data_IF_841687113173
#
_entry.id   IF_841687113173
#
_cell.length_a   1.000
_cell.length_b   1.000
_cell.length_c   1.000
_cell.angle_alpha   90.00
_cell.angle_beta   90.00
_cell.angle_gamma   90.00
#
_symmetry.space_group_name_H-M   'P 1'
#
loop_
_entity.id
_entity.type
_entity.pdbx_description
1 polymer ?
#
# COMPACT_ATOMS: atom_id res chain seq x y z
N UNK A 1 -22.97 -51.31 -2.40
CA UNK A 1 -23.27 -50.28 -3.06
C UNK A 1 -22.43 -48.74 -2.05
N UNK A 2 -21.68 -48.90 -2.84
CA UNK A 2 -20.15 -48.14 -1.96
C UNK A 2 -20.49 -46.40 -2.36
N UNK A 3 -21.06 -45.39 -1.66
CA UNK A 3 -21.42 -44.05 -1.53
C UNK A 3 -20.07 -43.51 -1.82
N UNK A 4 -19.61 -43.35 -2.78
CA UNK A 4 -18.20 -41.97 -2.67
C UNK A 4 -18.60 -40.78 -2.38
N UNK A 5 -18.38 -40.35 -1.34
CA UNK A 5 -18.95 -38.73 -1.31
C UNK A 5 -17.97 -38.06 -1.56
N UNK A 6 -17.93 -37.18 -2.59
CA UNK A 6 -17.20 -35.91 -3.15
C UNK A 6 -16.48 -34.92 -2.60
N UNK A 7 -14.74 -34.96 -1.87
CA UNK A 7 -14.47 -34.38 -1.04
C UNK A 7 -14.69 -32.89 -1.49
N UNK A 8 -15.22 -31.84 -0.64
CA UNK A 8 -15.24 -30.92 -0.48
C UNK A 8 -13.53 -29.97 -1.46
N UNK A 9 -13.89 -29.32 -2.14
CA UNK A 9 -13.19 -28.29 -3.25
C UNK A 9 -12.49 -27.60 -2.34
N UNK A 10 -13.43 -26.67 -1.82
CA UNK A 10 -13.05 -26.16 -0.58
C UNK A 10 -11.99 -25.83 0.16
N UNK A 11 -11.92 -27.15 0.76
CA UNK A 11 -11.03 -27.50 1.87
C UNK A 11 -9.75 -28.05 1.22
N UNK A 12 -9.73 -28.39 0.00
CA UNK A 12 -8.50 -28.72 -0.36
C UNK A 12 -7.87 -27.65 -1.01
N UNK A 13 -8.26 -26.67 -1.13
CA UNK A 13 -8.07 -25.31 -1.90
C UNK A 13 -7.69 -24.78 -0.30
N UNK A 14 -8.39 -24.52 0.55
CA UNK A 14 -7.83 -23.77 1.82
C UNK A 14 -6.15 -24.51 2.50
N UNK A 15 -6.49 -25.59 2.35
CA UNK A 15 -5.29 -26.73 2.65
C UNK A 15 -4.26 -26.11 1.99
N UNK A 16 -4.28 -26.23 0.75
CA UNK A 16 -2.84 -25.82 -0.33
C UNK A 16 -2.64 -24.32 0.11
N UNK A 17 -3.33 -23.38 0.14
CA UNK A 17 -3.16 -22.35 0.83
C UNK A 17 -2.46 -21.83 1.58
N UNK A 18 -2.83 -22.29 2.59
CA UNK A 18 -2.49 -22.65 4.29
C UNK A 18 -1.42 -23.48 3.94
N UNK A 19 -0.87 -24.28 3.11
CA UNK A 19 0.52 -25.11 2.80
C UNK A 19 1.31 -24.17 2.36
N UNK A 20 1.08 -23.55 1.38
CA UNK A 20 1.60 -22.85 0.23
C UNK A 20 2.41 -21.51 1.25
N UNK A 21 0.97 -21.09 2.45
CA UNK A 21 1.80 -19.87 3.41
C UNK A 21 2.71 -20.43 4.57
N UNK A 22 2.62 -21.66 4.85
CA UNK A 22 3.20 -22.20 5.94
C UNK A 22 4.87 -22.48 5.26
N UNK A 23 4.77 -22.75 4.33
CA UNK A 23 6.34 -22.89 3.01
C UNK A 23 6.89 -21.95 3.02
N UNK A 24 6.20 -20.36 2.41
CA UNK A 24 7.21 -19.62 2.87
C UNK A 24 7.44 -19.06 3.92
N UNK A 25 6.83 -19.57 4.65
CA UNK A 25 6.86 -18.83 6.63
C UNK A 25 8.22 -19.39 7.02
N UNK A 26 8.13 -21.08 6.38
CA UNK A 26 9.35 -22.05 7.30
C UNK A 26 10.47 -21.75 6.05
N UNK A 27 10.72 -21.22 4.93
CA UNK A 27 11.82 -20.69 4.19
C UNK A 27 12.50 -19.51 4.65
N UNK A 28 11.17 -18.95 5.43
CA UNK A 28 11.97 -17.54 5.97
C UNK A 28 12.86 -17.43 7.14
N UNK A 29 12.64 -18.85 7.92
CA UNK A 29 13.06 -19.06 9.21
C UNK A 29 14.75 -19.46 9.25
N UNK A 30 15.27 -19.99 8.10
CA UNK A 30 16.41 -20.06 7.90
C UNK A 30 17.70 -20.04 7.72
N UNK A 31 17.43 -18.39 8.28
CA UNK A 31 18.95 -17.48 8.14
C UNK A 31 19.23 -16.46 9.47
N UNK A 32 19.31 -17.16 10.38
CA UNK A 32 19.30 -16.23 11.64
C UNK A 32 20.81 -16.42 12.21
N UNK A 33 21.69 -16.51 11.38
CA UNK A 33 23.04 -16.21 11.72
C UNK A 33 23.88 -15.07 12.48
N UNK A 34 23.42 -15.25 13.84
CA UNK A 34 24.42 -13.73 14.79
C UNK A 34 25.82 -13.63 14.44
N UNK A 35 26.21 -12.30 14.64
CA UNK A 35 27.66 -12.08 14.78
C UNK A 35 26.38 -10.52 15.53
N UNK A 36 28.04 -11.00 16.18
CA UNK A 36 28.00 -9.77 17.80
C UNK A 36 29.68 -8.84 16.84
N UNK A 37 29.15 -7.37 17.04
CA UNK A 37 29.63 -6.61 16.68
C UNK A 37 30.15 -5.63 18.15
N UNK A 38 31.47 -5.89 18.52
CA UNK A 38 31.99 -5.14 19.44
C UNK A 38 31.84 -3.76 19.37
N UNK A 39 31.52 -3.19 20.25
CA UNK A 39 31.64 -1.40 20.14
C UNK A 39 33.09 -1.17 20.28
N UNK A 40 33.45 -0.01 20.04
CA UNK A 40 34.50 0.61 20.30
C UNK A 40 34.15 2.18 20.01
N UNK A 41 34.23 2.68 21.16
CA UNK A 41 33.71 3.86 21.88
C UNK A 41 35.26 4.89 21.45
N UNK A 42 35.23 6.10 21.21
CA UNK A 42 36.00 7.44 20.99
C UNK A 42 35.28 8.21 21.30
N UNK A 43 35.61 9.21 22.35
CA UNK A 43 35.35 10.52 22.89
C UNK A 43 35.49 11.18 22.58
N UNK A 44 35.06 12.42 22.01
CA UNK A 44 35.58 13.57 22.14
C UNK A 44 34.13 14.77 22.48
N UNK A 45 34.33 16.21 23.18
CA UNK A 45 33.23 16.37 23.68
C UNK A 45 32.70 18.32 23.48
N UNK A 46 32.92 18.97 23.78
CA UNK A 46 31.27 19.37 23.33
C UNK A 46 31.41 20.99 22.41
N UNK A 47 30.78 21.23 21.43
CA UNK A 47 30.57 22.56 21.08
C UNK A 47 28.91 23.20 21.34
N UNK A 48 28.42 24.35 22.32
CA UNK A 48 27.17 24.70 22.66
C UNK A 48 27.24 25.79 21.53
N UNK A 49 26.32 26.14 21.12
CA UNK A 49 25.43 27.51 20.62
C UNK A 49 23.85 27.07 20.11
N UNK A 50 23.61 27.92 21.37
CA UNK A 50 21.75 28.32 21.15
C UNK A 50 21.62 29.06 20.61
N UNK A 51 20.38 28.93 19.64
CA UNK A 51 19.16 30.01 19.08
C UNK A 51 18.29 29.44 17.71
N UNK A 52 17.44 30.41 17.63
CA UNK A 52 16.31 30.42 18.08
C UNK A 52 15.09 29.64 17.65
N UNK A 53 14.06 29.88 18.16
CA UNK A 53 12.69 29.21 17.95
C UNK A 53 11.95 30.16 16.65
N UNK A 54 12.09 28.83 15.42
CA UNK A 54 11.14 29.59 14.46
C UNK A 54 10.04 28.89 14.21
N UNK A 55 8.76 29.05 13.70
CA UNK A 55 7.98 28.48 13.48
C UNK A 55 7.66 27.62 13.06
N UNK A 56 6.93 26.16 13.17
CA UNK A 56 7.01 24.88 11.97
C UNK A 56 5.64 25.48 11.01
N UNK A 57 6.32 25.88 10.11
CA UNK A 57 5.36 25.63 8.64
C UNK A 57 5.45 24.44 8.59
N UNK A 58 4.45 23.47 8.29
CA UNK A 58 4.63 21.91 7.71
C UNK A 58 4.64 22.71 6.20
N UNK A 59 5.63 22.46 5.37
CA UNK A 59 6.09 22.60 3.86
C UNK A 59 5.90 20.84 3.50
N UNK A 60 4.78 20.72 3.04
CA UNK A 60 4.26 19.42 2.18
C UNK A 60 5.11 19.55 1.23
N UNK A 61 6.07 20.09 0.86
CA UNK A 61 7.11 19.79 -0.11
C UNK A 61 7.95 18.66 -0.22
N UNK A 62 7.21 17.38 -1.09
CA UNK A 62 8.70 16.55 -1.09
C UNK A 62 9.95 16.68 -1.79
N UNK A 63 10.75 16.91 -1.61
CA UNK A 63 11.95 17.05 -1.73
C UNK A 63 12.31 16.14 -2.19
N UNK A 64 12.63 15.33 -3.52
CA UNK A 64 13.43 13.97 -3.63
C UNK A 64 14.62 13.55 -3.16
N UNK A 65 15.88 15.64 -3.72
CA UNK A 65 17.57 15.21 -2.92
C UNK A 65 17.61 15.54 -1.76
N UNK A 66 16.65 15.78 -0.78
CA UNK A 66 17.05 16.03 0.73
C UNK A 66 17.97 15.10 0.86
N UNK A 67 19.07 15.33 1.63
CA UNK A 67 19.74 14.53 2.15
C UNK A 67 19.19 13.47 2.91
N UNK A 68 19.74 12.12 3.38
CA UNK A 68 19.35 11.98 4.83
C UNK A 68 19.82 12.27 6.14
N UNK A 69 18.95 12.58 7.13
CA UNK A 69 19.42 12.97 8.25
C UNK A 69 20.50 11.52 8.37
N UNK A 70 22.01 11.76 8.96
CA UNK A 70 22.96 11.00 8.82
C UNK A 70 22.59 10.23 10.15
N UNK A 71 21.03 9.87 10.81
CA UNK A 71 20.74 8.25 11.16
C UNK A 71 20.26 7.38 9.82
N UNK A 72 21.11 6.60 9.38
CA UNK A 72 21.24 6.42 8.05
C UNK A 72 20.14 5.18 8.55
N UNK A 73 18.68 5.24 8.07
CA UNK A 73 18.02 3.93 7.73
C UNK A 73 18.87 3.00 7.32
N UNK A 74 19.36 1.68 7.97
CA UNK A 74 20.61 0.93 7.02
C UNK A 74 19.46 0.32 5.98
N UNK A 75 20.51 0.94 4.59
CA UNK A 75 20.01 0.36 3.42
C UNK A 75 20.10 -1.31 3.62
N UNK A 76 19.15 -2.07 3.91
CA UNK A 76 19.19 -3.22 3.64
C UNK A 76 18.16 -3.75 2.67
N UNK A 77 18.98 -3.85 1.62
CA UNK A 77 18.50 -4.37 0.05
C UNK A 77 19.41 -5.92 -0.38
N UNK A 78 19.08 -7.16 0.32
CA UNK A 78 19.94 -8.22 -0.01
C UNK A 78 19.34 -8.62 -1.69
N UNK A 79 17.94 -8.53 -2.00
CA UNK A 79 17.41 -8.88 -2.84
C UNK A 79 17.40 -7.59 -4.28
N UNK A 80 18.74 -6.64 -4.00
CA UNK A 80 18.99 -5.47 -4.91
C UNK A 80 19.02 -5.80 -6.35
N UNK A 81 19.90 -6.72 -6.76
CA UNK A 81 19.58 -7.51 -8.21
C UNK A 81 18.58 -8.27 -8.96
N UNK A 82 17.82 -8.69 -8.07
CA UNK A 82 16.66 -9.13 -8.40
C UNK A 82 15.53 -8.14 -8.55
N UNK A 83 15.40 -6.96 -7.50
CA UNK A 83 14.80 -5.71 -7.40
C UNK A 83 14.63 -4.98 -8.91
N UNK A 84 16.00 -4.65 -9.16
CA UNK A 84 16.35 -3.70 -10.18
C UNK A 84 15.79 -4.04 -11.10
N UNK A 85 16.05 -5.71 -11.72
CA UNK A 85 14.99 -6.56 -12.33
C UNK A 85 13.72 -6.43 -12.60
N UNK A 86 13.09 -6.68 -11.87
CA UNK A 86 11.85 -6.49 -11.20
C UNK A 86 11.03 -4.82 -11.62
N UNK A 87 11.73 -4.04 -11.15
CA UNK A 87 11.70 -2.53 -11.31
C UNK A 87 11.86 -2.26 -13.09
N UNK A 88 12.72 -2.56 -13.08
CA UNK A 88 12.72 -2.02 -14.77
C UNK A 88 11.78 -2.54 -15.74
N UNK A 89 11.42 -4.12 -15.27
CA UNK A 89 10.28 -4.80 -16.07
C UNK A 89 9.21 -4.00 -15.80
N UNK A 90 8.92 -3.57 -14.26
CA UNK A 90 7.66 -2.77 -14.19
C UNK A 90 7.37 -1.57 -14.87
N UNK A 91 8.78 -0.79 -14.88
CA UNK A 91 8.91 0.42 -15.59
C UNK A 91 8.77 0.26 -17.19
N UNK A 92 9.16 -0.62 -17.75
CA UNK A 92 9.16 -0.62 -19.18
C UNK A 92 6.98 -1.17 -19.40
N UNK A 93 6.84 -1.97 -18.42
CA UNK A 93 5.11 -2.23 -18.72
C UNK A 93 4.37 -0.48 -18.20
N UNK A 94 4.81 0.15 -17.88
CA UNK A 94 4.45 1.29 -17.45
C UNK A 94 4.74 2.42 -19.01
N UNK A 95 5.97 2.14 -19.04
CA UNK A 95 6.12 3.33 -20.44
C UNK A 95 5.63 2.50 -21.50
N UNK A 96 5.33 0.72 -21.79
CA UNK A 96 4.88 0.90 -23.13
C UNK A 96 3.03 0.61 -23.30
N UNK A 97 2.74 -0.10 -21.51
CA UNK A 97 1.55 0.04 -21.79
C UNK A 97 0.28 0.93 -21.02
N UNK A 98 0.96 1.19 -19.31
CA UNK A 98 0.10 2.05 -18.80
C UNK A 98 0.53 3.54 -19.22
N UNK A 99 1.12 3.83 -19.41
CA UNK A 99 1.18 4.97 -19.81
C UNK A 99 0.32 5.69 -20.76
N UNK A 100 0.44 5.16 -22.16
CA UNK A 100 -0.38 5.43 -23.48
C UNK A 100 -1.65 4.92 -23.33
N UNK A 101 -2.03 4.08 -22.21
CA UNK A 101 -3.54 3.86 -21.92
C UNK A 101 -4.21 4.99 -20.75
N UNK A 102 -3.24 5.18 -19.81
CA UNK A 102 -3.48 6.27 -19.58
C UNK A 102 -4.07 7.85 -20.20
N UNK A 103 -3.04 7.52 -21.07
CA UNK A 103 -3.06 8.46 -21.84
C UNK A 103 -4.38 9.01 -22.84
N UNK A 104 -4.58 7.55 -23.08
CA UNK A 104 -6.04 8.04 -23.82
C UNK A 104 -7.51 7.94 -23.32
N UNK A 105 -7.20 7.28 -21.56
CA UNK A 105 -7.91 7.41 -20.86
C UNK A 105 -8.28 9.29 -20.53
N UNK A 106 -7.35 9.73 -19.97
CA UNK A 106 -7.35 11.42 -20.10
C UNK A 106 -7.55 11.74 -21.00
N UNK A 107 -7.37 11.61 -22.41
CA UNK A 107 -7.99 12.21 -23.28
C UNK A 107 -9.92 11.98 -23.20
N UNK A 108 -10.38 10.45 -22.80
CA UNK A 108 -11.89 10.68 -22.95
C UNK A 108 -12.65 10.94 -21.81
N UNK A 109 -12.08 10.89 -20.67
CA UNK A 109 -12.27 10.78 -19.61
C UNK A 109 -12.04 12.35 -18.38
N UNK A 110 -12.94 13.54 -18.28
CA UNK A 110 -12.32 14.11 -17.72
C UNK A 110 -11.66 14.27 -16.20
N UNK A 111 -10.93 15.12 -15.77
CA UNK A 111 -10.41 14.89 -14.46
C UNK A 111 -11.38 15.13 -13.57
N UNK A 112 -12.50 15.95 -13.30
CA UNK A 112 -13.46 16.41 -12.43
C UNK A 112 -13.99 14.64 -11.67
N UNK A 113 -14.09 13.48 -13.25
CA UNK A 113 -14.78 12.55 -13.15
C UNK A 113 -13.72 11.69 -12.61
N UNK A 114 -12.46 11.53 -13.16
CA UNK A 114 -11.52 10.62 -12.44
C UNK A 114 -11.29 10.80 -11.03
N UNK A 115 -11.56 12.17 -10.77
CA UNK A 115 -11.39 12.86 -9.07
C UNK A 115 -12.25 11.64 -8.16
N UNK A 116 -13.47 12.12 -8.84
CA UNK A 116 -14.84 11.03 -8.47
C UNK A 116 -14.42 9.78 -8.15
N UNK A 117 -14.04 8.80 -9.06
CA UNK A 117 -13.53 7.77 -9.10
C UNK A 117 -12.57 6.86 -8.04
N UNK A 118 -11.81 8.03 -8.16
CA UNK A 118 -10.62 7.83 -6.85
C UNK A 118 -11.46 8.21 -5.60
N UNK A 119 -11.88 8.96 -4.91
CA UNK A 119 -12.74 9.03 -4.46
C UNK A 119 -13.59 8.38 -3.81
N UNK A 120 -14.17 7.60 -4.84
CA UNK A 120 -15.42 6.36 -4.57
C UNK A 120 -14.42 5.13 -3.93
N UNK A 121 -13.17 4.84 -4.75
CA UNK A 121 -12.40 3.70 -4.32
C UNK A 121 -11.65 4.14 -2.88
N UNK A 122 -11.62 5.48 -2.32
CA UNK A 122 -10.53 5.41 -1.26
C UNK A 122 -12.11 5.36 -0.23
N UNK A 123 -13.25 5.66 -0.60
CA UNK A 123 -14.48 5.81 0.15
C UNK A 123 -14.92 4.34 0.45
N UNK A 124 -14.68 3.51 -0.38
CA UNK A 124 -14.82 2.59 0.29
C UNK A 124 -14.11 1.19 0.69
N UNK A 125 -12.68 2.02 0.66
CA UNK A 125 -11.99 2.11 1.46
C UNK A 125 -11.48 1.77 3.32
N UNK A 126 -12.69 2.84 3.66
CA UNK A 126 -12.89 3.48 4.77
C UNK A 126 -12.40 2.12 5.82
N UNK A 127 -13.16 0.62 5.69
CA UNK A 127 -12.95 -0.16 6.54
C UNK A 127 -11.41 -0.80 7.21
N UNK A 128 -10.64 -0.68 5.88
CA UNK A 128 -9.32 -0.63 6.70
C UNK A 128 -8.69 0.36 7.26
N UNK A 129 -8.59 1.47 6.59
CA UNK A 129 -8.08 2.82 7.60
C UNK A 129 -8.68 3.01 9.24
N UNK A 130 -10.18 2.68 8.82
CA UNK A 130 -11.12 2.50 10.50
C UNK A 130 -10.00 1.51 11.06
N UNK A 131 -10.05 0.17 10.86
CA UNK A 131 -9.74 -1.01 11.65
C UNK A 131 -8.01 -0.49 11.92
N UNK A 132 -7.23 -0.07 11.32
CA UNK A 132 -5.87 0.12 11.46
C UNK A 132 -5.70 1.40 12.58
N UNK A 133 -6.65 2.37 12.24
CA UNK A 133 -6.54 3.55 13.66
C UNK A 133 -6.78 2.86 14.88
N UNK A 134 -7.89 2.01 14.98
CA UNK A 134 -8.42 1.17 16.34
C UNK A 134 -7.68 0.11 16.86
N UNK A 135 -6.80 -0.28 15.42
CA UNK A 135 -5.77 -1.40 16.02
C UNK A 135 -4.39 -0.39 16.66
N UNK A 136 -4.02 0.61 16.27
CA UNK A 136 -2.78 1.97 17.05
C UNK A 136 -3.47 2.41 17.93
N UNK A 137 -4.68 2.00 18.73
CA UNK A 137 -5.38 3.27 19.60
C UNK A 137 -5.09 5.00 19.25
N UNK A 138 -4.93 4.73 18.01
CA UNK A 138 -5.82 5.88 17.22
C UNK A 138 -7.32 6.64 17.37
N UNK A 139 -8.20 6.55 18.26
CA UNK A 139 -9.41 7.15 18.21
C UNK A 139 -9.74 7.99 17.70
N UNK A 140 -9.28 9.14 17.69
CA UNK A 140 -9.69 10.27 16.71
C UNK A 140 -9.50 10.25 15.52
N UNK A 141 -8.60 9.61 14.87
CA UNK A 141 -8.55 8.99 14.22
C UNK A 141 -9.49 8.48 13.05
N UNK A 142 -9.75 7.15 14.17
CA UNK A 142 -10.72 6.59 14.16
C UNK A 142 -12.49 7.02 13.88
N UNK A 143 -12.25 7.91 14.77
CA UNK A 143 -14.25 8.95 14.39
C UNK A 143 -13.83 9.41 13.84
N UNK A 144 -12.86 10.26 13.28
CA UNK A 144 -12.36 10.91 11.57
C UNK A 144 -12.83 10.32 10.33
N UNK A 145 -11.95 9.04 10.01
CA UNK A 145 -12.51 8.12 9.08
C UNK A 145 -13.86 7.66 8.79
N UNK A 146 -14.69 7.70 9.93
CA UNK A 146 -16.11 6.87 10.35
C UNK A 146 -16.80 8.45 10.09
N UNK A 147 -16.71 9.90 10.29
CA UNK A 147 -16.66 11.07 9.84
C UNK A 147 -17.07 11.19 8.40
N UNK A 148 -15.70 10.60 7.22
CA UNK A 148 -15.38 11.05 6.13
C UNK A 148 -16.37 10.02 5.31
N UNK A 149 -16.31 8.59 6.08
CA UNK A 149 -17.23 7.55 5.08
C UNK A 149 -18.85 8.23 5.17
N UNK A 150 -19.37 8.60 6.53
CA UNK A 150 -20.71 9.02 6.94
C UNK A 150 -20.81 10.62 5.32
N UNK A 151 -19.76 11.51 5.62
CA UNK A 151 -20.26 13.00 5.06
C UNK A 151 -19.86 12.27 3.26
N UNK A 152 -18.79 11.68 2.97
CA UNK A 152 -18.79 11.10 1.39
C UNK A 152 -19.76 10.08 0.98
N UNK A 153 -20.85 9.48 1.99
CA UNK A 153 -21.12 8.13 1.46
C UNK A 153 -22.74 9.07 0.89
N UNK A 154 -22.83 10.11 2.12
CA UNK A 154 -24.05 10.48 2.12
C UNK A 154 -23.92 11.96 1.39
N UNK A 155 -23.73 13.22 1.60
CA UNK A 155 -23.30 14.34 0.90
C UNK A 155 -22.52 14.42 -0.68
N UNK A 156 -21.75 13.89 -0.45
CA UNK A 156 -20.74 13.11 -1.92
C UNK A 156 -21.04 11.91 -2.70
N UNK A 157 -22.29 12.01 -2.91
CA UNK A 157 -23.22 10.95 -3.78
C UNK A 157 -22.03 9.60 -3.65
N UNK A 158 -22.33 8.57 -2.53
CA UNK A 158 -21.39 7.44 -2.44
C UNK A 158 -20.01 7.38 -2.55
N UNK A 159 -19.43 8.96 -2.07
CA UNK A 159 -18.19 9.24 -2.39
C UNK A 159 -17.68 9.61 -3.17
N UNK A 160 -18.67 10.14 -4.82
CA UNK A 160 -18.13 10.55 -5.94
C UNK A 160 -17.50 12.12 -5.52
N UNK A 161 -17.81 12.44 -4.49
CA UNK A 161 -17.34 14.04 -4.11
C UNK A 161 -16.96 13.79 -2.64
N UNK A 162 -15.13 14.43 -2.51
CA UNK A 162 -14.77 14.34 -0.91
C UNK A 162 -15.79 15.67 -0.19
N UNK A 163 -16.52 15.48 0.42
CA UNK A 163 -17.37 16.56 1.46
C UNK A 163 -16.44 16.84 2.64
N UNK A 164 -15.99 15.51 3.04
CA UNK A 164 -15.09 15.68 4.18
C UNK A 164 -13.85 16.09 4.38
N UNK A 165 -13.15 16.31 3.13
CA UNK A 165 -12.43 17.41 2.78
C UNK A 165 -12.18 18.54 2.95
N UNK A 166 -13.09 19.05 2.09
CA UNK A 166 -13.82 20.65 2.49
C UNK A 166 -14.22 20.77 3.59
N UNK A 167 -14.56 20.15 4.43
CA UNK A 167 -14.61 20.36 6.09
C UNK A 167 -13.65 20.43 6.76
N UNK A 168 -12.45 20.38 6.05
CA UNK A 168 -10.81 20.12 6.97
C UNK A 168 -11.02 18.82 7.60
N UNK A 169 -11.55 17.66 7.67
CA UNK A 169 -12.07 16.43 8.45
C UNK A 169 -10.30 15.87 7.83
N UNK A 170 -9.46 15.65 8.26
CA UNK A 170 -8.17 14.95 7.76
C UNK A 170 -7.82 14.03 8.49
N UNK A 171 -6.89 12.53 8.24
CA UNK A 171 -6.43 12.24 8.93
C UNK A 171 -5.48 11.26 8.15
N UNK A 172 -4.41 11.28 8.61
CA UNK A 172 -3.14 9.57 8.26
C UNK A 172 -3.84 8.98 7.60
N UNK A 173 -3.70 8.46 6.65
CA UNK A 173 -4.17 6.50 6.11
C UNK A 173 -3.20 5.66 6.82
N UNK A 174 -3.99 4.83 7.37
CA UNK A 174 -3.47 3.97 8.68
C UNK A 174 -3.88 2.52 7.49
N UNK A 175 -2.76 1.62 7.03
CA UNK A 175 -2.80 0.18 6.73
C UNK A 175 -1.97 -0.31 7.85
N UNK A 176 -2.29 -2.05 7.63
CA UNK A 176 -1.55 -2.79 8.37
C UNK A 176 -0.24 -3.05 8.69
N UNK A 177 0.51 -2.61 7.70
CA UNK A 177 1.89 -2.94 7.70
C UNK A 177 2.49 -1.48 8.34
N UNK A 178 1.86 -0.45 8.24
CA UNK A 178 1.93 0.77 9.60
C UNK A 178 1.46 0.06 10.96
N UNK A 179 0.39 -0.19 11.21
CA UNK A 179 0.18 -0.74 12.55
C UNK A 179 1.18 -2.30 12.42
N UNK A 180 1.67 -2.94 11.87
CA UNK A 180 2.42 -3.82 12.42
C UNK A 180 3.97 -3.30 13.10
N UNK A 181 4.22 -1.99 12.39
CA UNK A 181 5.22 -1.33 12.74
C UNK A 181 5.06 -0.57 13.65
N UNK A 182 3.94 0.05 14.41
CA UNK A 182 3.63 0.70 15.40
C UNK A 182 4.33 -0.34 16.94
N UNK A 183 3.24 -1.42 16.87
CA UNK A 183 3.98 -2.76 17.51
C UNK A 183 5.05 -3.04 17.20
N UNK A 184 6.21 -2.32 16.69
CA UNK A 184 7.48 -2.39 16.61
C UNK A 184 7.77 -3.99 15.71
N UNK A 185 7.14 -3.81 14.63
CA UNK A 185 7.94 -5.21 13.82
C UNK A 185 8.50 -4.63 12.81
N UNK A 186 10.14 -5.27 12.72
CA UNK A 186 11.04 -4.46 11.66
C UNK A 186 10.26 -4.80 10.20
N UNK A 187 10.70 -3.96 9.31
CA UNK A 187 10.86 -3.59 8.35
C UNK A 187 10.56 -5.15 7.26
N UNK A 188 12.10 -5.33 7.35
CA UNK A 188 12.48 -6.73 7.04
C UNK A 188 13.10 -6.23 5.73
N UNK A 189 13.46 -7.21 4.63
CA UNK A 189 13.93 -6.85 3.27
C UNK A 189 13.14 -5.89 2.24
N UNK A 190 14.04 -5.21 1.61
CA UNK A 190 13.37 -4.23 0.80
C UNK A 190 12.77 -5.28 -0.79
N UNK A 191 11.59 -4.82 -1.73
CA UNK A 191 11.11 -6.31 -2.37
C UNK A 191 10.42 -5.03 -3.39
N UNK A 192 10.71 -5.72 -4.38
CA UNK A 192 9.38 -5.12 -6.03
C UNK A 192 8.97 -6.48 -6.33
N UNK A 193 7.54 -6.23 -6.72
CA UNK A 193 7.38 -7.23 -7.22
C UNK A 193 6.40 -6.77 -8.39
N UNK A 194 6.32 -8.02 -9.35
CA UNK A 194 5.49 -7.94 -11.09
C UNK A 194 4.25 -6.77 -10.71
N UNK A 195 4.12 -6.07 -11.32
CA UNK A 195 3.22 -5.59 -11.49
C UNK A 195 2.51 -4.23 -10.56
N UNK A 196 3.68 -4.50 -9.19
CA UNK A 196 2.90 -4.06 -7.50
C UNK A 196 3.76 -2.57 -7.53
N UNK A 197 3.18 -1.96 -6.34
CA UNK A 197 4.47 -0.81 -5.78
C UNK A 197 5.57 -1.43 -5.01
N UNK A 198 6.31 -0.96 -4.84
CA UNK A 198 7.25 -1.49 -3.59
C UNK A 198 6.93 -1.58 -2.35
N UNK A 199 7.99 -2.68 -1.56
CA UNK A 199 6.92 -3.15 -0.25
C UNK A 199 8.97 -3.64 0.30
N UNK A 200 8.36 -3.09 1.73
CA UNK A 200 8.99 -4.48 3.17
C UNK A 200 8.48 -5.78 2.77
N UNK A 201 9.16 -6.48 3.42
CA UNK A 201 8.38 -8.03 4.01
C UNK A 201 7.22 -7.51 4.67
N UNK A 202 7.18 -6.91 6.10
CA UNK A 202 6.35 -6.26 7.06
C UNK A 202 5.11 -5.75 6.14
N UNK A 203 5.48 -4.89 5.24
CA UNK A 203 4.57 -3.88 4.47
C UNK A 203 4.07 -4.93 3.37
N UNK A 204 4.18 -5.64 3.23
CA UNK A 204 3.59 -6.69 1.88
C UNK A 204 2.33 -8.02 2.67
N UNK A 205 2.84 -8.57 4.03
CA UNK A 205 2.31 -8.91 5.16
C UNK A 205 1.02 -8.33 5.32
N UNK A 206 1.26 -6.87 5.52
CA UNK A 206 0.18 -5.72 5.56
C UNK A 206 -0.89 -5.82 4.29
N UNK A 207 -0.30 -5.13 3.62
CA UNK A 207 -0.77 -5.11 2.30
C UNK A 207 -1.84 -6.55 2.04
N UNK A 208 -1.47 -7.75 2.18
CA UNK A 208 -2.27 -8.93 2.32
C UNK A 208 -3.44 -8.84 3.40
N UNK A 209 -3.03 -8.63 4.08
CA UNK A 209 -4.14 -7.99 5.49
C UNK A 209 -5.21 -7.63 4.95
N UNK A 210 -4.66 -6.43 4.48
CA UNK A 210 -5.28 -4.95 4.06
C UNK A 210 -6.49 -5.34 2.57
N UNK A 211 -5.72 -6.34 1.61
CA UNK A 211 -6.84 -7.02 0.55
C UNK A 211 -8.02 -7.92 1.01
N UNK A 212 -7.71 -8.43 2.39
CA UNK A 212 -9.11 -8.64 3.08
C UNK A 212 -9.59 -8.37 3.57
N UNK A 213 -9.47 -6.91 4.24
CA UNK A 213 -10.14 -6.00 5.25
C UNK A 213 -10.91 -5.25 3.48
N UNK A 214 -10.47 -4.73 2.80
CA UNK A 214 -11.69 -4.49 1.12
C UNK A 214 -12.56 -5.07 1.04
N UNK A 215 -13.58 -4.37 1.22
CA UNK A 215 -15.29 -4.71 0.87
C UNK A 215 -15.77 -5.05 -0.44
N UNK A 216 -14.62 -4.63 -1.39
CA UNK A 216 -14.67 -5.17 -2.60
C UNK A 216 -14.66 -6.51 -3.06
N UNK A 217 -13.27 -6.83 -2.17
CA UNK A 217 -13.50 -8.58 -1.93
C UNK A 217 -13.95 -9.49 -1.30
N UNK A 218 -15.43 -8.64 -0.97
CA UNK A 218 -16.14 -9.63 -0.22
C UNK A 218 -17.70 -9.02 -0.91
N UNK A 219 -17.92 -8.13 -0.94
CA UNK A 219 -19.26 -8.02 -0.83
C UNK A 219 -19.73 -7.73 -2.39
N UNK A 220 -18.72 -6.97 -3.57
CA UNK A 220 -18.77 -6.78 -5.07
C UNK A 220 -18.86 -8.14 -5.72
N UNK A 221 -17.35 -8.20 -5.18
CA UNK A 221 -16.39 -9.59 -6.37
C UNK A 221 -15.66 -10.32 -5.16
N UNK A 222 -15.74 -11.28 -4.28
CA UNK A 222 -16.02 -12.13 -3.16
C UNK A 222 -14.62 -12.92 -3.53
N UNK A 223 -13.13 -12.81 -3.28
CA UNK A 223 -12.24 -13.97 -3.32
C UNK A 223 -12.01 -15.24 -3.05
N UNK A 224 -12.87 -15.32 -1.98
CA UNK A 224 -13.30 -17.08 -1.19
C UNK A 224 -15.04 -16.76 -0.97
N UNK A 225 -15.95 -17.75 -1.45
CA UNK A 225 -17.55 -17.90 -1.12
C UNK A 225 -17.43 -18.21 0.17
N UNK A 226 -18.04 -17.03 0.65
CA UNK A 226 -18.54 -17.59 2.30
C UNK A 226 -20.44 -17.88 2.18
N UNK A 227 -20.67 -18.87 2.31
CA UNK A 227 -22.11 -18.89 2.66
C UNK A 227 -23.02 -18.17 3.33
N UNK A 228 -23.89 -17.66 2.81
CA UNK A 228 -24.71 -16.46 3.74
C UNK A 228 -24.26 -14.74 3.67
N UNK A 229 -23.16 -14.68 2.99
CA UNK A 229 -22.98 -13.53 2.97
C UNK A 229 -23.34 -13.27 1.21
N UNK A 230 -24.09 -12.07 1.06
CA UNK A 230 -24.88 -11.29 0.12
C UNK A 230 -23.58 -10.75 -1.17
N UNK A 231 -23.53 -10.95 -2.10
CA UNK A 231 -22.47 -10.52 -2.84
C UNK A 231 -22.96 -9.55 -4.31
N UNK A 232 -22.95 -8.58 -4.62
CA UNK A 232 -23.44 -7.75 -5.57
C UNK A 232 -23.03 -8.61 -7.13
N UNK A 233 -22.11 -9.56 -7.10
CA UNK A 233 -22.38 -10.29 -8.19
C UNK A 233 -22.22 -11.53 -7.82
N UNK A 234 -23.05 -12.52 -8.45
CA UNK A 234 -24.01 -14.10 -8.35
C UNK A 234 -22.60 -14.48 -8.55
N UNK A 235 -21.72 -15.17 -7.87
CA UNK A 235 -20.81 -16.32 -7.55
C UNK A 235 -20.84 -17.94 -8.60
N UNK A 236 -21.73 -17.68 -9.35
CA UNK A 236 -22.23 -18.74 -10.65
C UNK A 236 -21.16 -19.18 -11.59
N UNK A 237 -20.22 -18.19 -11.68
CA UNK A 237 -18.93 -18.18 -12.08
C UNK A 237 -17.45 -17.23 -12.15
N UNK A 238 -16.77 -18.56 -11.66
CA UNK A 238 -15.17 -18.01 -10.66
C UNK A 238 -14.71 -17.36 -11.61
N UNK A 239 -14.84 -17.45 -13.36
CA UNK A 239 -14.17 -16.88 -14.78
C UNK A 239 -14.85 -15.47 -14.08
N UNK A 240 -16.01 -15.01 -13.89
CA UNK A 240 -16.66 -13.36 -14.34
C UNK A 240 -15.75 -12.87 -12.76
N UNK A 241 -16.27 -13.34 -12.03
CA UNK A 241 -15.71 -12.82 -10.08
C UNK A 241 -14.06 -12.25 -10.66
N UNK A 242 -13.41 -13.06 -10.81
CA UNK A 242 -12.02 -12.67 -11.30
C UNK A 242 -11.37 -12.16 -12.25
N UNK A 243 -12.66 -11.91 -13.22
CA UNK A 243 -12.06 -10.58 -14.65
C UNK A 243 -12.56 -9.47 -13.41
N UNK A 244 -13.55 -9.24 -13.14
CA UNK A 244 -14.22 -8.31 -12.33
C UNK A 244 -13.30 -8.07 -11.34
N UNK A 245 -12.74 -8.77 -10.23
CA UNK A 245 -11.63 -8.28 -9.37
C UNK A 245 -10.64 -7.43 -10.05
N UNK A 246 -10.07 -8.00 -10.82
CA UNK A 246 -9.04 -7.50 -11.81
C UNK A 246 -9.24 -6.39 -12.42
N UNK A 247 -10.16 -6.36 -13.17
CA UNK A 247 -10.69 -5.06 -14.04
C UNK A 247 -10.62 -3.78 -13.07
N UNK A 248 -11.54 -4.62 -11.80
CA UNK A 248 -11.63 -3.04 -11.01
C UNK A 248 -10.39 -2.55 -10.68
N UNK A 249 -9.30 -3.67 -10.26
CA UNK A 249 -7.72 -3.12 -10.02
C UNK A 249 -6.99 -2.69 -10.89
N UNK A 250 -7.18 -3.10 -12.31
CA UNK A 250 -6.77 -2.42 -13.29
C UNK A 250 -7.30 -0.90 -13.76
N UNK A 251 -8.47 -0.81 -13.69
CA UNK A 251 -8.73 0.62 -14.00
C UNK A 251 -9.08 1.64 -13.09
N UNK A 252 -8.81 0.78 -11.37
CA UNK A 252 -7.81 1.57 -10.51
C UNK A 252 -6.68 2.28 -10.94
N UNK A 253 -5.86 1.34 -11.33
CA UNK A 253 -4.29 1.46 -11.26
C UNK A 253 -4.45 2.59 -12.93
N UNK A 254 -5.11 2.62 -13.83
CA UNK A 254 -5.06 3.60 -14.89
C UNK A 254 -5.72 4.52 -14.27
N UNK A 255 -7.01 4.86 -13.67
CA UNK A 255 -7.34 6.18 -13.00
C UNK A 255 -6.06 6.90 -12.62
N UNK A 256 -5.64 5.78 -11.15
CA UNK A 256 -4.53 7.04 -10.39
C UNK A 256 -3.33 7.44 -11.64
N UNK A 257 -3.10 6.20 -12.27
CA UNK A 257 -1.91 7.18 -13.10
C UNK A 257 -2.25 7.96 -14.16
N UNK A 258 -3.05 8.16 -14.55
CA UNK A 258 -3.78 9.55 -15.54
C UNK A 258 -4.03 10.50 -14.78
N UNK A 259 -4.58 10.58 -13.90
CA UNK A 259 -4.41 11.77 -12.49
C UNK A 259 -2.92 12.35 -12.28
N UNK A 260 -2.03 11.49 -12.75
CA UNK A 260 -0.33 11.50 -12.14
C UNK A 260 1.01 11.31 -13.21
N UNK A 261 0.21 11.88 -14.35
CA UNK A 261 0.86 11.86 -15.59
C UNK A 261 1.87 12.30 -15.71
N UNK A 262 1.89 13.70 -15.25
CA UNK A 262 3.14 14.88 -15.28
C UNK A 262 3.90 14.65 -13.95
N UNK A 263 3.62 13.68 -12.80
CA UNK A 263 4.15 13.92 -11.61
C UNK A 263 5.80 12.70 -11.73
N UNK A 264 5.02 11.67 -12.36
CA UNK A 264 6.19 10.51 -12.65
C UNK A 264 7.17 10.69 -14.03
N UNK A 265 6.12 11.70 -14.97
CA UNK A 265 7.47 12.13 -15.95
C UNK A 265 8.81 13.02 -15.48
N UNK A 266 8.27 14.08 -14.60
CA UNK A 266 9.06 15.11 -13.93
C UNK A 266 10.22 14.51 -13.07
N UNK A 267 9.96 13.04 -12.25
CA UNK A 267 10.50 12.63 -11.28
C UNK A 267 11.45 11.53 -12.35
N UNK A 268 10.99 10.79 -13.43
CA UNK A 268 12.28 10.14 -13.99
C UNK A 268 13.15 10.63 -15.10
N UNK A 269 12.29 11.95 -15.72
CA UNK A 269 13.09 13.11 -16.21
C UNK A 269 15.02 13.34 -15.31
N UNK A 270 14.26 14.00 -13.65
CA UNK A 270 15.06 14.35 -12.57
C UNK A 270 16.07 13.63 -12.48
N UNK A 271 16.35 12.18 -12.22
CA UNK A 271 16.84 11.13 -11.38
C UNK A 271 17.58 10.25 -12.34
N UNK A 272 18.97 10.50 -11.77
CA UNK A 272 20.11 9.69 -12.75
C UNK A 272 19.89 7.64 -12.44
N UNK A 273 19.83 7.91 -11.09
CA UNK A 273 19.43 6.14 -10.67
C UNK A 273 17.98 6.25 -10.06
N UNK A 274 17.16 5.48 -10.90
CA UNK A 274 15.52 5.75 -10.16
C UNK A 274 15.64 4.79 -9.23
N UNK A 275 16.04 3.48 -9.38
CA UNK A 275 15.57 2.67 -8.42
C UNK A 275 15.96 2.85 -7.26
N UNK A 276 17.31 3.50 -6.95
CA UNK A 276 17.91 4.10 -5.30
C UNK A 276 16.84 5.12 -5.05
N UNK A 277 16.28 6.30 -5.67
CA UNK A 277 16.09 7.16 -5.64
C UNK A 277 14.53 6.80 -5.38
N UNK A 278 14.07 5.82 -5.53
CA UNK A 278 12.24 4.97 -5.29
C UNK A 278 12.37 4.36 -4.16
N UNK A 279 12.98 3.53 -3.99
CA UNK A 279 13.60 3.03 -2.67
C UNK A 279 13.95 3.68 -1.41
N UNK A 280 14.56 4.68 -1.50
CA UNK A 280 15.34 5.87 -0.53
C UNK A 280 13.53 6.58 -0.17
N UNK A 281 12.82 6.90 -1.31
CA UNK A 281 11.48 7.70 -1.50
C UNK A 281 10.70 6.81 -0.36
N UNK A 282 10.42 5.79 -0.85
CA UNK A 282 9.37 4.84 -0.17
C UNK A 282 9.64 4.20 1.35
N UNK A 283 11.25 4.46 1.92
CA UNK A 283 11.99 3.74 3.36
C UNK A 283 11.18 4.99 4.07
N UNK A 284 11.82 6.12 3.68
CA UNK A 284 11.92 7.21 4.53
C UNK A 284 10.41 7.68 5.11
N UNK A 285 9.82 7.48 3.91
CA UNK A 285 8.08 7.69 4.06
C UNK A 285 6.85 6.44 4.49
N UNK A 286 7.26 5.66 5.05
CA UNK A 286 6.83 4.46 5.77
C UNK A 286 7.55 4.51 7.15
N UNK A 287 8.87 5.37 7.18
CA UNK A 287 9.44 5.64 8.44
C UNK A 287 8.38 6.48 9.33
N UNK A 288 8.22 7.87 8.57
CA UNK A 288 7.51 8.55 9.15
C UNK A 288 6.12 8.36 9.25
N UNK A 289 5.58 7.69 8.62
CA UNK A 289 4.39 6.89 8.65
C UNK A 289 3.58 6.55 9.70
N UNK A 290 4.62 5.29 10.18
CA UNK A 290 4.81 4.75 11.53
C UNK A 290 4.91 5.69 12.83
N UNK A 291 5.75 7.31 12.84
CA UNK A 291 6.05 7.66 13.89
C UNK A 291 5.01 8.56 14.00
N UNK A 292 3.78 8.96 13.14
CA UNK A 292 2.92 9.60 12.93
C UNK A 292 1.71 9.09 14.01
#
# INVERSE_FOLDING_TARGET
MIITVPGNTAEQTILRFTSLLLFILLWLSGCAGQREVTAKSSDSGPVVLAAPAADKAVDDTFDPFAQPGEEGIEEYDPWEPVNTKVFEFNRQVDRWVLKPVSKGYNFIVPNPVQIGISNVFYNVRFPQRFLNNLFQGKVKGAGIEVGRFLLNSTAGVGGLFDIAERLDLRTPEEDTGQTLGFYGVKPGPYMVLPFLQPFTVRDLVGYVADVFMNPINWLVAPLIEVNGVPSAIPHKNRTTTTFVQIGARVFEIVNDRSLNLEKFQGVEEATLDLYTAVRNAYLQRRARQIEE
#
